data_IF_388224165612
#
_entry.id   IF_388224165612
#
_cell.length_a   1.000
_cell.length_b   1.000
_cell.length_c   1.000
_cell.angle_alpha   90.00
_cell.angle_beta   90.00
_cell.angle_gamma   90.00
#
_symmetry.space_group_name_H-M   'P 1'
#
loop_
_entity.id
_entity.type
_entity.pdbx_description
1 polymer ?
#
# COMPACT_ATOMS: atom_id res chain seq x y z
N UNK A 1 36.04 -30.67 -53.83
CA UNK A 1 35.52 -30.80 -52.40
C UNK A 1 35.78 -30.49 -51.17
N UNK A 2 37.40 -30.08 -50.50
CA UNK A 2 37.90 -29.68 -49.93
C UNK A 2 37.21 -28.13 -49.12
N UNK A 3 37.15 -27.15 -50.29
CA UNK A 3 36.89 -26.07 -50.00
C UNK A 3 35.34 -25.73 -49.61
N UNK A 4 34.35 -26.58 -50.11
CA UNK A 4 33.01 -26.91 -49.67
C UNK A 4 32.61 -27.33 -48.39
N UNK A 5 34.01 -28.45 -47.69
CA UNK A 5 33.64 -28.35 -46.02
C UNK A 5 34.08 -27.42 -45.45
N UNK A 6 35.17 -27.01 -45.98
CA UNK A 6 35.32 -25.56 -44.96
C UNK A 6 34.59 -24.19 -44.86
N UNK A 7 33.91 -24.29 -46.67
CA UNK A 7 32.86 -23.05 -46.08
C UNK A 7 31.59 -23.41 -45.16
N UNK A 8 31.22 -24.67 -45.05
CA UNK A 8 29.98 -25.24 -44.44
C UNK A 8 30.46 -25.33 -42.84
N UNK A 9 31.90 -25.39 -43.00
CA UNK A 9 32.17 -25.50 -41.06
C UNK A 9 32.09 -23.58 -40.55
N UNK A 10 32.80 -23.19 -41.45
CA UNK A 10 33.03 -21.56 -41.42
C UNK A 10 31.40 -20.89 -41.01
N UNK A 11 30.85 -21.37 -41.79
CA UNK A 11 28.84 -20.99 -41.49
C UNK A 11 28.24 -21.73 -40.68
N UNK A 12 28.45 -22.74 -39.74
CA UNK A 12 28.08 -23.66 -38.64
C UNK A 12 28.68 -23.10 -37.81
N UNK A 13 29.68 -22.16 -37.55
CA UNK A 13 30.37 -21.78 -36.18
C UNK A 13 29.68 -20.47 -36.56
N UNK A 14 29.78 -19.57 -37.48
CA UNK A 14 28.79 -18.04 -37.09
C UNK A 14 27.42 -18.01 -36.82
N UNK A 15 26.87 -19.57 -37.50
CA UNK A 15 25.88 -19.48 -36.56
C UNK A 15 25.00 -19.55 -35.34
N UNK A 16 26.16 -20.36 -34.57
CA UNK A 16 26.25 -20.48 -33.06
C UNK A 16 26.81 -19.34 -32.18
N UNK A 17 27.32 -18.54 -33.04
CA UNK A 17 27.76 -16.96 -32.58
C UNK A 17 26.50 -15.59 -32.37
N UNK A 18 25.47 -16.22 -33.18
CA UNK A 18 24.43 -15.54 -32.83
C UNK A 18 23.39 -15.83 -31.78
N UNK A 19 23.37 -16.78 -31.24
CA UNK A 19 22.24 -17.15 -29.95
C UNK A 19 22.64 -17.02 -28.83
N UNK A 20 23.20 -16.13 -27.99
CA UNK A 20 23.01 -16.21 -26.74
C UNK A 20 23.27 -14.15 -26.30
N UNK A 21 22.50 -13.53 -27.45
CA UNK A 21 21.91 -12.26 -26.75
C UNK A 21 19.88 -11.87 -26.34
N UNK A 22 19.75 -13.04 -26.08
CA UNK A 22 18.55 -12.83 -25.03
C UNK A 22 18.77 -12.67 -23.70
N UNK A 23 19.76 -11.84 -23.34
CA UNK A 23 19.65 -11.07 -22.07
C UNK A 23 17.82 -9.90 -21.91
N UNK A 24 17.14 -10.88 -21.66
CA UNK A 24 15.79 -10.24 -20.82
C UNK A 24 16.92 -9.20 -19.66
N UNK A 25 16.96 -8.15 -20.14
CA UNK A 25 17.03 -7.40 -18.88
C UNK A 25 15.85 -7.09 -18.82
N UNK A 26 15.26 -8.05 -17.54
CA UNK A 26 14.57 -7.51 -16.07
C UNK A 26 15.07 -6.80 -15.71
N UNK A 27 14.83 -5.39 -16.31
CA UNK A 27 15.67 -3.82 -15.38
C UNK A 27 14.55 -4.18 -14.42
N UNK A 28 14.65 -4.89 -13.53
CA UNK A 28 13.66 -4.86 -12.27
C UNK A 28 14.47 -3.63 -11.41
N UNK A 29 13.68 -2.14 -11.73
CA UNK A 29 14.25 -0.99 -10.97
C UNK A 29 14.43 -1.51 -9.57
N UNK A 30 15.11 -1.19 -8.65
CA UNK A 30 15.53 -1.53 -7.60
C UNK A 30 14.38 -0.97 -6.50
N UNK A 31 13.65 -2.26 -5.66
CA UNK A 31 12.72 -2.08 -5.31
C UNK A 31 13.12 -0.98 -4.17
N UNK A 32 12.23 0.09 -3.93
CA UNK A 32 12.61 1.37 -2.78
C UNK A 32 12.58 0.03 -1.70
N UNK A 33 13.19 0.54 -0.75
CA UNK A 33 13.20 -0.07 0.97
C UNK A 33 12.02 -0.03 1.58
N UNK A 34 11.13 -0.84 2.57
CA UNK A 34 10.93 -0.35 3.31
C UNK A 34 11.48 0.46 4.80
N UNK A 35 10.40 1.38 4.75
CA UNK A 35 10.41 1.91 6.08
C UNK A 35 10.27 1.01 7.58
N UNK A 36 10.36 1.26 8.88
CA UNK A 36 10.01 0.80 9.86
C UNK A 36 8.90 1.52 10.13
N UNK A 37 8.18 0.58 10.73
CA UNK A 37 6.33 0.69 11.01
C UNK A 37 6.66 1.59 12.33
N UNK A 38 6.47 2.95 12.57
CA UNK A 38 7.07 3.60 13.68
C UNK A 38 5.68 4.73 13.38
N UNK A 39 4.95 5.50 14.54
CA UNK A 39 4.11 6.28 14.54
C UNK A 39 4.42 7.64 13.83
N UNK A 40 5.76 7.95 14.40
CA UNK A 40 7.16 8.95 13.31
C UNK A 40 6.35 8.68 11.60
N UNK A 41 6.95 7.51 11.53
CA UNK A 41 6.87 7.02 9.86
C UNK A 41 5.26 7.22 9.18
N UNK A 42 4.42 6.82 10.01
CA UNK A 42 2.95 6.49 9.18
C UNK A 42 2.65 8.02 9.71
N UNK A 43 3.11 9.35 10.23
CA UNK A 43 2.48 10.66 10.71
C UNK A 43 2.25 11.36 9.32
N UNK A 44 1.06 11.73 9.39
CA UNK A 44 0.58 12.52 8.01
C UNK A 44 -0.44 12.05 7.75
N UNK A 45 -1.38 12.98 6.71
CA UNK A 45 -2.33 12.36 5.92
C UNK A 45 -2.31 11.27 5.11
N UNK A 46 -2.93 10.09 4.97
CA UNK A 46 -3.07 9.19 3.86
C UNK A 46 -4.45 8.69 3.13
N UNK A 47 -4.75 8.90 1.73
CA UNK A 47 -5.40 8.44 1.06
C UNK A 47 -5.63 6.91 0.59
N UNK A 48 -6.85 6.52 0.87
CA UNK A 48 -7.16 5.10 0.31
C UNK A 48 -7.06 4.88 -1.28
N UNK A 49 -6.29 4.65 -2.07
CA UNK A 49 -6.33 4.33 -3.43
C UNK A 49 -6.81 2.96 -4.28
N UNK A 50 -6.40 2.29 -3.11
CA UNK A 50 -7.08 0.65 -3.66
C UNK A 50 -7.83 -0.16 -2.92
N UNK A 51 -8.48 -0.96 -3.10
CA UNK A 51 -9.25 -1.89 -1.94
C UNK A 51 -9.24 -3.52 -2.25
N UNK A 52 -10.29 -4.02 -1.54
CA UNK A 52 -9.94 -5.69 -1.91
C UNK A 52 -8.96 -6.33 -2.91
N UNK A 53 -7.57 -6.64 -2.77
CA UNK A 53 -7.16 -6.94 -3.18
C UNK A 53 -6.62 -6.31 -4.96
N UNK A 54 -6.24 -4.72 -4.51
CA UNK A 54 -6.22 -3.80 -5.93
C UNK A 54 -7.06 -3.62 -6.96
N UNK A 55 -8.39 -3.54 -6.62
CA UNK A 55 -9.05 -2.53 -7.25
C UNK A 55 -8.94 -1.39 -6.88
N UNK A 56 -9.41 -0.47 -7.69
CA UNK A 56 -9.30 0.58 -7.58
C UNK A 56 -10.81 1.40 -6.66
N UNK A 57 -10.60 2.23 -5.28
CA UNK A 57 -11.57 2.51 -4.94
C UNK A 57 -13.00 3.22 -5.74
N UNK A 58 -13.97 3.16 -5.69
CA UNK A 58 -15.04 3.65 -6.53
C UNK A 58 -15.13 4.97 -6.47
N UNK A 59 -15.62 5.63 -7.66
CA UNK A 59 -16.28 6.49 -7.55
C UNK A 59 -17.05 7.35 -6.54
N UNK A 60 -16.95 8.34 -5.78
CA UNK A 60 -18.03 8.86 -4.34
C UNK A 60 -17.69 8.35 -3.59
N UNK A 61 -16.83 7.10 -3.79
CA UNK A 61 -16.26 6.59 -2.54
C UNK A 61 -14.84 7.22 -2.00
N UNK A 62 -14.37 7.10 -0.78
CA UNK A 62 -12.99 7.57 -0.44
C UNK A 62 -12.68 7.09 0.99
N UNK A 63 -11.57 6.87 1.85
CA UNK A 63 -11.33 7.02 2.79
C UNK A 63 -10.05 7.83 2.97
N UNK A 64 -9.82 8.84 4.15
CA UNK A 64 -8.66 9.64 4.24
C UNK A 64 -8.25 9.24 5.35
N UNK A 65 -7.32 8.84 6.00
CA UNK A 65 -6.62 8.69 8.12
C UNK A 65 -5.67 9.32 7.85
N UNK A 66 -5.34 10.74 8.91
CA UNK A 66 -4.52 11.22 9.51
C UNK A 66 -3.70 10.85 10.90
N UNK A 67 -2.98 10.19 10.47
CA UNK A 67 -2.27 9.61 11.51
C UNK A 67 -1.37 11.23 12.69
N UNK A 68 -2.11 11.21 13.75
CA UNK A 68 -1.03 12.21 14.79
C UNK A 68 -0.22 11.15 15.79
N UNK A 69 1.45 11.42 14.99
CA UNK A 69 2.28 10.83 16.06
C UNK A 69 2.63 10.88 17.84
N UNK A 70 2.45 11.86 18.23
CA UNK A 70 2.42 12.29 19.19
C UNK A 70 1.71 11.36 20.52
N UNK A 71 0.34 11.89 19.93
CA UNK A 71 -0.73 11.26 20.79
C UNK A 71 -1.19 9.93 20.42
N UNK A 72 -0.71 9.20 19.37
CA UNK A 72 -1.13 7.93 18.74
C UNK A 72 -2.37 7.88 18.55
N UNK A 73 -3.02 9.20 17.77
CA UNK A 73 -4.30 8.94 17.41
C UNK A 73 -4.55 9.20 16.04
N UNK A 74 -5.84 8.92 15.62
CA UNK A 74 -6.51 8.92 14.06
C UNK A 74 -7.59 10.34 13.87
N UNK A 75 -7.52 10.47 13.08
CA UNK A 75 -8.73 11.17 12.10
C UNK A 75 -8.77 10.23 10.71
N UNK A 76 -10.30 9.81 10.88
CA UNK A 76 -10.92 9.22 9.26
C UNK A 76 -12.14 9.63 8.70
N UNK A 77 -11.76 10.23 7.77
CA UNK A 77 -12.65 10.58 7.00
C UNK A 77 -12.94 9.74 6.02
N UNK A 78 -14.58 9.12 5.50
CA UNK A 78 -14.96 7.70 4.97
C UNK A 78 -15.98 8.07 4.23
N UNK A 79 -16.30 7.60 3.34
CA UNK A 79 -17.62 7.63 2.34
C UNK A 79 -17.65 6.25 1.80
N UNK A 80 -18.31 5.13 1.93
CA UNK A 80 -18.36 3.75 1.90
C UNK A 80 -19.80 3.54 1.24
N UNK A 81 -20.71 3.03 2.12
CA UNK A 81 -21.94 2.59 1.57
C UNK A 81 -23.18 4.06 2.10
N UNK A 82 -22.66 5.18 2.49
CA UNK A 82 -23.34 5.91 2.89
C UNK A 82 -23.58 7.11 1.92
N UNK A 83 -24.66 7.98 2.30
CA UNK A 83 -24.86 8.95 1.43
C UNK A 83 -24.21 10.58 1.73
N UNK A 84 -23.75 10.52 2.82
CA UNK A 84 -22.48 11.41 3.23
C UNK A 84 -21.46 11.01 4.08
N UNK A 85 -20.25 11.62 4.33
CA UNK A 85 -19.09 11.88 4.61
C UNK A 85 -19.63 11.26 6.21
N UNK A 86 -18.25 10.53 7.03
CA UNK A 86 -18.60 10.44 8.20
C UNK A 86 -16.42 10.68 8.67
N UNK A 87 -16.66 11.59 9.63
CA UNK A 87 -15.68 12.04 10.54
C UNK A 87 -15.36 11.36 11.68
N UNK A 88 -14.36 10.47 11.88
CA UNK A 88 -14.11 9.32 12.76
C UNK A 88 -12.92 9.54 13.82
N UNK A 89 -12.97 10.02 14.92
CA UNK A 89 -11.64 10.09 15.78
C UNK A 89 -11.27 8.69 16.51
N UNK A 90 -10.45 8.44 16.98
CA UNK A 90 -9.31 7.47 17.73
C UNK A 90 -8.40 7.20 17.95
N UNK A 91 -8.00 5.99 18.78
CA UNK A 91 -6.57 6.11 19.14
C UNK A 91 -5.79 4.44 18.21
N UNK A 92 -4.78 4.81 18.35
CA UNK A 92 -3.95 3.42 17.16
C UNK A 92 -2.74 3.27 18.20
N UNK A 93 -2.53 1.93 18.06
CA UNK A 93 -1.41 1.01 18.48
C UNK A 93 -0.48 0.17 17.64
N UNK A 94 0.80 0.09 17.41
CA UNK A 94 1.93 -0.81 16.32
C UNK A 94 2.58 -1.47 17.31
N UNK A 95 2.38 -2.95 17.33
CA UNK A 95 2.98 -4.05 17.90
C UNK A 95 3.58 -4.66 16.48
N UNK A 96 5.36 -4.93 16.82
CA UNK A 96 6.08 -5.54 16.22
C UNK A 96 6.15 -7.07 16.13
N UNK A 97 5.23 -8.23 15.98
CA UNK A 97 5.31 -9.22 15.96
C UNK A 97 6.65 -10.01 15.01
N UNK A 98 7.70 -10.85 16.17
CA UNK A 98 8.62 -11.19 15.38
C UNK A 98 8.15 -12.53 14.17
N UNK A 99 7.01 -13.04 14.06
CA UNK A 99 6.48 -13.56 12.85
C UNK A 99 5.68 -13.62 12.04
N UNK A 100 4.52 -12.11 12.22
CA UNK A 100 4.28 -11.56 11.25
C UNK A 100 4.32 -10.38 10.95
N UNK A 101 5.28 -9.68 11.69
CA UNK A 101 6.25 -8.25 11.27
C UNK A 101 5.07 -7.08 11.98
N UNK A 102 4.70 -6.05 11.23
CA UNK A 102 4.37 -4.79 11.84
C UNK A 102 2.80 -4.98 11.92
N UNK A 103 2.18 -5.01 13.32
CA UNK A 103 0.82 -4.64 12.97
C UNK A 103 -0.02 -3.54 13.70
N UNK A 104 -0.86 -2.83 13.14
CA UNK A 104 -1.64 -1.95 13.57
C UNK A 104 -3.12 -2.53 13.97
N UNK A 105 -3.64 -1.54 15.22
CA UNK A 105 -4.75 -1.88 15.34
C UNK A 105 -5.43 -0.64 16.11
N UNK A 106 -6.12 -0.18 16.45
CA UNK A 106 -7.11 1.17 16.73
C UNK A 106 -8.48 1.00 17.25
N UNK A 107 -8.50 1.87 18.21
CA UNK A 107 -9.88 2.27 18.81
C UNK A 107 -10.59 3.36 18.51
N UNK A 108 -12.19 3.46 18.05
CA UNK A 108 -12.62 4.59 17.99
C UNK A 108 -13.23 5.11 19.40
N UNK A 109 -12.82 6.52 19.36
CA UNK A 109 -13.59 7.47 20.60
C UNK A 109 -15.21 6.77 20.61
N UNK A 110 -15.51 8.05 21.83
CA UNK A 110 -17.20 7.80 21.91
C UNK A 110 -17.57 6.25 21.92
N UNK A 111 -16.75 5.21 22.92
CA UNK A 111 -17.66 3.86 23.08
C UNK A 111 -17.71 3.35 21.89
N UNK A 112 -17.25 3.47 20.55
CA UNK A 112 -17.97 2.87 19.38
C UNK A 112 -16.61 1.70 19.48
N UNK A 113 -16.05 1.31 20.14
CA UNK A 113 -15.31 -0.06 20.03
C UNK A 113 -13.81 0.12 19.37
N UNK A 114 -13.72 -0.95 19.13
CA UNK A 114 -12.10 -1.14 18.57
C UNK A 114 -12.41 -1.36 16.25
N UNK A 115 -11.48 -1.54 15.72
CA UNK A 115 -11.30 -1.81 14.51
C UNK A 115 -11.96 -3.17 14.54
N UNK A 116 -12.66 -3.25 13.36
CA UNK A 116 -13.22 -4.44 13.04
C UNK A 116 -11.94 -5.98 13.14
N UNK A 117 -10.79 -5.51 12.67
CA UNK A 117 -9.79 -6.00 12.89
C UNK A 117 -8.74 -5.57 12.67
N UNK A 118 -7.16 -5.87 13.33
CA UNK A 118 -5.89 -5.30 12.93
C UNK A 118 -5.30 -5.92 11.59
N UNK A 119 -4.48 -4.81 11.27
CA UNK A 119 -3.82 -5.07 9.98
C UNK A 119 -2.55 -5.26 9.93
N UNK A 120 -2.12 -6.10 8.87
CA UNK A 120 -0.41 -6.32 8.67
C UNK A 120 -0.05 -4.75 8.22
N UNK A 121 0.81 -4.26 8.36
CA UNK A 121 1.18 -2.87 8.02
C UNK A 121 2.75 -3.37 6.80
N UNK A 122 2.81 -3.24 5.61
CA UNK A 122 4.01 -3.39 4.74
C UNK A 122 4.24 -2.71 3.62
N UNK A 123 5.57 -2.69 3.03
CA UNK A 123 5.52 -1.47 1.95
C UNK A 123 5.24 0.01 2.79
N UNK A 124 5.95 0.19 3.51
CA UNK A 124 5.46 1.56 4.10
C UNK A 124 6.77 2.01 3.27
N UNK A 125 6.65 3.13 2.29
CA UNK A 125 7.84 3.07 1.50
C UNK A 125 7.95 4.80 1.97
N UNK A 126 9.60 5.52 1.40
CA UNK A 126 9.74 6.82 1.95
C UNK A 126 9.13 7.38 0.63
N UNK A 127 8.92 7.28 -0.47
CA UNK A 127 7.80 7.52 -1.48
C UNK A 127 6.66 7.91 -1.39
N UNK A 128 6.09 7.55 0.28
CA UNK A 128 4.63 7.90 0.20
C UNK A 128 3.76 6.81 -0.14
N UNK A 129 3.85 5.49 -0.17
CA UNK A 129 2.68 4.12 -0.21
C UNK A 129 2.61 3.21 0.81
N UNK A 130 2.20 2.98 1.33
CA UNK A 130 1.98 1.41 2.74
C UNK A 130 0.59 0.90 1.97
N UNK A 131 0.95 -0.88 2.28
CA UNK A 131 -0.18 -1.43 2.39
C UNK A 131 -0.85 -2.35 3.20
N UNK A 132 -1.87 -2.30 3.74
CA UNK A 132 -1.99 -2.89 4.66
C UNK A 132 -3.45 -4.03 4.34
N UNK A 133 -3.14 -5.15 5.28
CA UNK A 133 -3.37 -6.44 4.79
C UNK A 133 -4.21 -7.34 6.06
N UNK A 134 -5.43 -7.62 6.00
CA UNK A 134 -6.60 -7.71 7.30
C UNK A 134 -5.77 -8.98 7.73
N UNK A 135 -5.42 -8.81 9.18
CA UNK A 135 -4.94 -9.64 9.87
C UNK A 135 -5.80 -11.56 9.82
N UNK A 136 -7.10 -10.79 9.88
CA UNK A 136 -7.96 -12.40 10.02
C UNK A 136 -8.11 -12.85 8.68
N UNK A 137 -8.33 -11.89 7.54
CA UNK A 137 -8.70 -12.04 6.52
C UNK A 137 -7.77 -11.20 5.56
N UNK A 138 -7.01 -12.63 4.69
CA UNK A 138 -5.64 -11.86 3.80
C UNK A 138 -6.02 -11.27 2.28
N UNK A 139 -7.11 -11.54 1.95
CA UNK A 139 -8.40 -10.91 0.96
C UNK A 139 -8.46 -9.23 1.03
N UNK A 140 -8.68 -8.71 2.65
CA UNK A 140 -8.23 -7.47 2.53
C UNK A 140 -7.13 -7.07 3.23
N UNK A 141 -6.96 -6.35 1.61
CA UNK A 141 -5.54 -5.95 1.14
C UNK A 141 -6.16 -4.55 0.76
N UNK A 142 -5.42 -3.38 1.29
CA UNK A 142 -5.67 -1.80 1.24
C UNK A 142 -4.25 -1.07 0.55
N UNK A 143 -4.57 -0.48 -0.28
CA UNK A 143 -3.11 0.41 -0.71
C UNK A 143 -3.57 2.32 0.06
N UNK A 144 -2.90 2.46 0.48
CA UNK A 144 -2.78 3.66 0.79
C UNK A 144 -1.80 4.84 0.20
N UNK A 145 -2.12 5.61 -0.63
CA UNK A 145 -0.69 6.82 -0.68
C UNK A 145 -0.64 8.33 0.31
N UNK A 146 0.28 8.72 0.38
CA UNK A 146 0.32 9.66 1.25
C UNK A 146 0.02 11.14 0.50
N UNK A 147 -0.62 11.76 1.20
CA UNK A 147 -1.34 13.13 0.35
C UNK A 147 -0.84 14.31 1.67
N UNK A 148 -1.19 15.56 0.85
CA UNK A 148 -0.67 16.77 1.84
C UNK A 148 -1.79 16.96 2.83
N UNK A 149 -3.07 16.68 2.41
CA UNK A 149 -4.28 16.98 3.39
C UNK A 149 -5.07 16.54 2.93
N UNK A 150 -6.43 16.43 3.89
CA UNK A 150 -7.75 15.67 3.50
C UNK A 150 -8.28 16.85 2.73
N UNK A 151 -8.76 16.90 1.40
CA UNK A 151 -9.72 17.57 0.47
C UNK A 151 -10.86 18.52 1.49
N UNK A 152 -10.61 19.85 1.46
CA UNK A 152 -11.81 20.50 1.95
C UNK A 152 -13.07 20.25 1.94
N UNK A 153 -13.37 19.79 0.35
CA UNK A 153 -14.93 19.13 0.20
C UNK A 153 -15.14 18.22 1.00
N UNK A 154 -14.32 16.97 1.21
CA UNK A 154 -14.13 15.88 2.16
C UNK A 154 -14.52 16.02 3.68
N UNK A 155 -14.01 17.31 3.99
CA UNK A 155 -14.29 17.63 5.40
C UNK A 155 -15.31 18.37 5.54
N UNK A 156 -15.93 19.17 4.55
CA UNK A 156 -17.45 19.65 4.67
C UNK A 156 -18.40 18.77 4.29
N UNK A 157 -17.98 17.54 3.83
CA UNK A 157 -19.51 16.43 3.24
C UNK A 157 -19.49 15.67 5.07
N UNK A 158 -18.50 15.54 5.50
CA UNK A 158 -18.24 14.61 7.05
C UNK A 158 -18.83 15.19 7.77
N UNK A 159 -19.72 14.66 8.76
CA UNK A 159 -20.54 14.16 10.00
C UNK A 159 -19.65 13.86 10.76
N UNK A 160 -19.49 14.17 11.90
CA UNK A 160 -18.80 14.25 13.44
C UNK A 160 -19.90 12.61 13.95
N UNK A 161 -19.54 11.33 13.61
CA UNK A 161 -20.13 10.42 14.73
C UNK A 161 -19.84 10.38 15.98
N UNK A 162 -20.33 11.57 16.69
CA UNK A 162 -20.06 12.09 18.39
C UNK A 162 -22.06 11.76 18.96
N UNK A 163 -22.84 11.57 18.01
CA UNK A 163 -24.36 11.60 18.72
C UNK A 163 -24.75 10.53 18.14
#
# INVERSE_FOLDING_TARGET
>A
MKYLKKLFTLLVIALFACGFAACSSDDEEPEEPALEVTPANLHGTWKLVEWNNGEPVPEGTYCYIVFNRKEQTFEMYQKFDSMYGRHITGSFAIKNDPYQGYIISGSYDYGMGDWNQSYLVTRLLASGSMIWTGKDDATDVCRYERCSEVPAEVVKDSKDLTE
#
